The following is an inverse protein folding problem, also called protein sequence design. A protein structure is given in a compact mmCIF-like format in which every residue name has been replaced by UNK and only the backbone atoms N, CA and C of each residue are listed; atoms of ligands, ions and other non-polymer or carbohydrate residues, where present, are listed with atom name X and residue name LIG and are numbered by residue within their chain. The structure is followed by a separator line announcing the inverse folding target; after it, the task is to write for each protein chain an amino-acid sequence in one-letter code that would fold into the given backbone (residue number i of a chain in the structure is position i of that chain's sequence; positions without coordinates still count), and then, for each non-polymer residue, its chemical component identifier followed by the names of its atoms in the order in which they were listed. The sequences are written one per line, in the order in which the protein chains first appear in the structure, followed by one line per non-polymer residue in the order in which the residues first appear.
data_IF_734225448844
#
_entry.id   IF_734225448844
#
_cell.length_a   1.000
_cell.length_b   1.000
_cell.length_c   1.000
_cell.angle_alpha   90.00
_cell.angle_beta   90.00
_cell.angle_gamma   90.00
#
_symmetry.space_group_name_H-M   'P 1'
#
loop_
_entity.id
_entity.type
_entity.pdbx_description
1 polymer ?
#
# COMPACT_ATOMS: atom_id res chain seq x y z
N UNK A 1 20.42 -6.08 -17.90
CA UNK A 1 19.31 -5.72 -18.33
C UNK A 1 18.67 -4.46 -16.88
N UNK A 2 18.86 -3.50 -17.50
CA UNK A 2 17.98 -2.76 -16.81
C UNK A 2 16.62 -3.14 -16.37
N UNK A 3 15.62 -3.03 -15.95
CA UNK A 3 14.39 -3.61 -15.98
C UNK A 3 13.87 -2.28 -16.49
N UNK A 4 12.68 -2.38 -17.20
CA UNK A 4 11.97 -0.97 -17.56
C UNK A 4 11.37 -0.30 -16.55
N UNK A 5 11.81 0.79 -15.39
CA UNK A 5 11.36 1.69 -14.92
C UNK A 5 10.33 2.46 -15.33
N UNK A 6 9.81 2.93 -14.36
CA UNK A 6 8.65 3.99 -14.37
C UNK A 6 9.85 5.49 -14.02
N UNK A 7 9.22 6.58 -14.94
CA UNK A 7 9.51 7.87 -14.22
C UNK A 7 8.51 8.33 -13.32
N UNK A 8 8.79 8.34 -12.16
CA UNK A 8 8.18 8.68 -10.64
C UNK A 8 8.99 9.30 -9.62
N UNK A 9 8.28 10.38 -9.07
CA UNK A 9 8.78 10.98 -7.96
C UNK A 9 9.01 9.79 -6.59
N UNK A 10 9.21 9.65 -6.02
CA UNK A 10 9.28 8.93 -4.57
C UNK A 10 8.15 9.44 -3.57
N UNK A 11 8.40 10.67 -3.51
CA UNK A 11 7.26 11.29 -2.47
C UNK A 11 6.04 10.77 -2.23
N UNK A 12 5.49 10.79 -4.24
CA UNK A 12 4.27 10.61 -4.71
C UNK A 12 3.92 9.30 -4.37
N UNK A 13 4.96 8.15 -4.50
CA UNK A 13 4.68 6.86 -4.43
C UNK A 13 4.15 6.66 -2.77
N UNK A 14 5.37 7.38 -2.12
CA UNK A 14 5.03 7.31 -0.63
C UNK A 14 3.50 7.80 -0.23
N UNK A 15 3.00 9.46 -0.58
CA UNK A 15 1.53 9.85 -0.63
C UNK A 15 0.42 8.89 -1.30
N UNK A 16 0.39 8.18 -2.52
CA UNK A 16 -0.11 7.24 -2.74
C UNK A 16 -0.14 6.07 -2.20
N UNK A 17 0.74 5.10 -1.29
CA UNK A 17 0.78 4.17 -0.76
C UNK A 17 -0.25 4.53 0.74
N UNK A 18 0.26 5.81 0.93
CA UNK A 18 -0.61 5.98 2.37
C UNK A 18 -2.19 6.67 2.29
N UNK A 19 -2.60 6.76 0.96
CA UNK A 19 -4.03 6.73 0.58
C UNK A 19 -4.83 5.45 0.46
N UNK A 20 -3.52 4.39 -0.26
CA UNK A 20 -4.12 3.13 -0.86
C UNK A 20 -4.33 2.33 1.16
N UNK A 21 -3.24 2.67 1.67
CA UNK A 21 -3.47 2.04 3.63
C UNK A 21 -4.97 2.85 4.12
N UNK A 22 -5.12 4.16 3.72
CA UNK A 22 -6.43 4.24 4.14
C UNK A 22 -7.56 3.75 3.88
N UNK A 23 -7.52 2.90 3.22
CA UNK A 23 -8.95 1.89 2.89
C UNK A 23 -8.79 0.82 3.49
N UNK A 24 -7.44 0.26 4.06
CA UNK A 24 -7.73 -0.71 5.27
C UNK A 24 -8.80 -0.59 6.55
N UNK A 25 -8.44 0.58 6.90
CA UNK A 25 -9.93 0.87 7.77
C UNK A 25 -11.29 0.74 7.95
N UNK A 26 -11.71 1.38 6.08
CA UNK A 26 -12.63 0.67 5.99
C UNK A 26 -13.39 0.06 5.85
N UNK A 27 -12.30 -1.14 5.10
CA UNK A 27 -12.79 -2.92 5.09
C UNK A 27 -12.33 -3.32 6.52
N UNK A 28 -11.84 -2.95 7.30
CA UNK A 28 -11.97 -3.45 8.67
C UNK A 28 -13.23 -3.38 9.22
N UNK A 29 -13.57 -1.88 9.17
CA UNK A 29 -14.96 -1.36 9.51
C UNK A 29 -15.79 -2.57 8.62
N UNK A 30 -16.14 -2.80 7.39
CA UNK A 30 -16.65 -3.86 6.64
C UNK A 30 -17.21 -5.10 7.59
N UNK A 31 -15.48 -5.52 7.74
CA UNK A 31 -15.77 -7.17 8.56
C UNK A 31 -15.77 -6.85 9.79
N UNK A 32 -15.73 -5.68 10.70
CA UNK A 32 -16.12 -5.75 11.96
C UNK A 32 -18.05 -6.00 12.02
N UNK A 33 -18.68 -4.64 11.17
CA UNK A 33 -20.41 -4.83 10.55
C UNK A 33 -20.73 -5.94 9.91
N UNK A 34 -19.40 -7.35 9.09
CA UNK A 34 -20.29 -8.18 8.64
C UNK A 34 -20.68 -9.00 9.80
N UNK A 35 -19.76 -9.11 11.12
CA UNK A 35 -20.68 -10.05 12.11
C UNK A 35 -22.09 -9.79 12.63
N UNK A 36 -22.47 -8.47 12.84
CA UNK A 36 -23.63 -8.26 13.49
C UNK A 36 -25.09 -8.58 11.97
N UNK A 37 -24.47 -7.90 10.14
CA UNK A 37 -25.03 -8.12 9.67
C UNK A 37 -25.55 -9.94 9.10
N UNK A 38 -25.03 -10.64 9.54
CA UNK A 38 -24.47 -12.13 9.50
C UNK A 38 -25.23 -12.64 10.53
N UNK A 39 -25.48 -11.88 11.89
CA UNK A 39 -26.58 -12.72 12.90
C UNK A 39 -27.38 -13.78 12.43
N UNK A 40 -27.88 -14.44 13.18
CA UNK A 40 -28.91 -15.58 13.01
C UNK A 40 -30.06 -14.70 13.18
N UNK A 41 -29.87 -13.66 14.36
CA UNK A 41 -30.96 -12.80 14.88
C UNK A 41 -31.18 -11.96 13.77
N UNK A 42 -30.43 -11.49 12.73
CA UNK A 42 -31.05 -10.18 12.01
C UNK A 42 -31.69 -10.53 11.09
N UNK A 43 -32.41 -11.58 10.68
CA UNK A 43 -33.42 -12.02 10.04
C UNK A 43 -34.92 -12.10 10.56
N UNK A 44 -34.77 -11.90 11.91
CA UNK A 44 -36.15 -11.74 12.59
C UNK A 44 -36.92 -13.19 12.94
N UNK A 45 -38.28 -13.06 13.64
CA UNK A 45 -38.93 -14.70 13.51
C UNK A 45 -39.51 -15.01 12.35
N UNK A 46 -40.14 -14.42 11.35
CA UNK A 46 -40.81 -14.52 9.93
C UNK A 46 -39.55 -15.81 8.72
N UNK A 47 -38.64 -15.11 9.34
CA UNK A 47 -36.95 -15.81 8.45
C UNK A 47 -36.26 -16.33 8.92
N UNK A 48 -36.84 -16.66 10.13
CA UNK A 48 -35.47 -17.57 10.72
C UNK A 48 -35.26 -18.87 10.48
N UNK A 49 -35.64 -19.58 9.53
CA UNK A 49 -34.96 -20.57 8.52
C UNK A 49 -33.99 -20.28 7.57
N UNK A 50 -33.57 -19.02 7.28
CA UNK A 50 -32.89 -18.04 6.11
C UNK A 50 -31.58 -18.60 6.82
N UNK A 51 -31.12 -18.57 7.82
CA UNK A 51 -29.41 -17.80 8.03
C UNK A 51 -29.22 -19.30 8.09
N UNK A 52 -29.51 -21.00 7.87
CA UNK A 52 -28.84 -22.01 7.53
C UNK A 52 -28.46 -21.97 6.13
N UNK A 53 -29.48 -21.30 5.27
CA UNK A 53 -29.08 -21.30 4.00
C UNK A 53 -28.07 -20.12 3.55
N UNK A 54 -28.05 -18.66 3.65
CA UNK A 54 -26.79 -18.23 3.76
C UNK A 54 -26.13 -18.08 4.64
N UNK A 55 -25.56 -18.78 5.62
CA UNK A 55 -24.45 -18.67 6.15
C UNK A 55 -23.15 -18.88 5.99
N UNK A 56 -22.94 -19.94 4.75
CA UNK A 56 -22.07 -20.11 3.86
C UNK A 56 -21.26 -19.08 3.34
N UNK A 57 -22.35 -18.45 2.21
CA UNK A 57 -21.71 -16.58 1.53
C UNK A 57 -21.59 -16.08 2.20
N UNK A 58 -22.25 -15.81 3.63
CA UNK A 58 -22.05 -14.84 4.42
C UNK A 58 -20.11 -14.86 4.87
N UNK A 59 -19.93 -16.18 5.62
CA UNK A 59 -18.46 -16.84 6.04
C UNK A 59 -17.81 -16.24 4.36
N UNK A 60 -17.99 -16.66 3.48
CA UNK A 60 -16.98 -16.41 2.54
C UNK A 60 -16.85 -15.26 1.76
N UNK A 61 -17.94 -14.17 2.09
CA UNK A 61 -18.04 -12.42 2.23
C UNK A 61 -16.94 -12.08 3.20
N UNK A 62 -17.05 -12.42 3.98
CA UNK A 62 -16.22 -12.07 4.94
C UNK A 62 -14.62 -12.56 5.06
N UNK A 63 -14.77 -13.95 4.68
CA UNK A 63 -13.04 -14.48 4.38
C UNK A 63 -12.86 -13.26 3.40
N UNK A 64 -13.40 -13.15 2.54
CA UNK A 64 -12.80 -11.96 1.35
C UNK A 64 -12.19 -10.57 1.28
N UNK A 65 -13.28 -9.98 2.28
CA UNK A 65 -13.29 -8.77 2.93
C UNK A 65 -11.66 -8.64 3.91
N UNK A 66 -11.86 -9.51 4.51
CA UNK A 66 -10.74 -9.70 5.22
C UNK A 66 -9.11 -10.35 4.39
N UNK A 67 -8.94 -11.27 3.38
CA UNK A 67 -7.82 -10.97 2.53
C UNK A 67 -8.30 -9.94 1.63
N UNK A 68 -8.70 -8.65 1.61
CA UNK A 68 -8.75 -7.64 0.80
C UNK A 68 -7.77 -6.96 2.14
N UNK A 69 -8.26 -6.64 3.09
CA UNK A 69 -7.54 -5.96 3.82
C UNK A 69 -6.12 -6.46 4.39
N UNK A 70 -6.12 -7.69 4.33
CA UNK A 70 -4.29 -8.47 3.65
C UNK A 70 -4.08 -7.49 2.47
N UNK A 71 -4.34 -7.98 1.34
CA UNK A 71 -3.98 -8.03 -0.08
C UNK A 71 -4.14 -5.83 -0.33
N UNK A 72 -4.30 -4.99 0.72
CA UNK A 72 -4.41 -3.85 0.26
C UNK A 72 -3.12 -3.31 1.11
N UNK A 73 -2.70 -3.80 2.30
CA UNK A 73 -1.71 -3.58 3.08
C UNK A 73 -0.30 -3.74 2.36
N UNK A 74 -0.84 -5.15 1.82
CA UNK A 74 0.81 -5.23 1.05
C UNK A 74 0.77 -4.69 0.33
N UNK A 75 -0.25 -4.16 -0.81
CA UNK A 75 -0.22 -3.52 -1.70
C UNK A 75 0.46 -2.27 -1.29
N UNK A 76 -0.01 -1.52 -0.20
CA UNK A 76 0.80 -0.32 0.44
C UNK A 76 2.45 -0.51 0.37
N UNK A 77 2.58 -1.49 1.19
CA UNK A 77 3.99 -1.86 1.69
C UNK A 77 4.88 -2.30 0.43
N UNK A 78 4.66 -3.02 -0.28
CA UNK A 78 5.27 -3.37 -1.88
C UNK A 78 5.97 -1.90 -2.51
N UNK A 79 4.23 -0.43 -2.77
CA UNK A 79 4.32 0.94 -2.99
C UNK A 79 5.91 1.30 -2.54
N UNK A 80 5.64 1.07 -1.24
CA UNK A 80 6.65 1.78 -0.41
C UNK A 80 8.02 1.38 -0.37
N UNK A 81 8.08 0.19 -0.58
CA UNK A 81 9.26 -0.09 -1.06
C UNK A 81 9.53 -0.08 -2.15
N UNK A 82 8.77 -0.05 -3.32
CA UNK A 82 9.17 0.43 -4.77
C UNK A 82 9.79 2.19 -4.82
N UNK A 83 9.42 2.85 -3.88
CA UNK A 83 9.85 4.22 -3.27
C UNK A 83 11.00 4.10 -3.07
N UNK A 84 10.96 3.39 -1.74
CA UNK A 84 12.58 3.43 -1.40
C UNK A 84 13.80 2.53 -2.02
N UNK A 85 13.31 1.95 -2.85
CA UNK A 85 13.86 1.51 -4.16
C UNK A 85 14.69 2.62 -5.29
N UNK A 86 13.90 3.29 -5.33
CA UNK A 86 14.15 4.49 -6.46
C UNK A 86 14.96 5.44 -6.22
N UNK A 87 14.79 5.66 -4.14
CA UNK A 87 15.46 6.34 -3.41
C UNK A 87 17.04 6.10 -3.37
N UNK A 88 17.22 4.27 -3.20
CA UNK A 88 18.69 4.52 -2.61
C UNK A 88 19.42 3.85 -4.08
N UNK A 89 18.87 4.07 -5.18
CA UNK A 89 18.75 4.37 -6.79
C UNK A 89 19.68 5.56 -6.89
N UNK A 90 18.67 6.34 -6.57
CA UNK A 90 19.10 7.59 -6.86
C UNK A 90 20.16 8.25 -6.09
N UNK A 91 20.29 7.98 -4.33
CA UNK A 91 21.38 8.10 -3.78
C UNK A 91 23.01 7.29 -4.17
N UNK A 92 22.81 6.21 -4.35
CA UNK A 92 23.79 5.20 -4.76
C UNK A 92 24.76 5.57 -6.48
N UNK A 93 23.42 6.75 -7.22
CA UNK A 93 24.03 6.83 -8.38
C UNK A 93 24.94 8.59 -8.24
N UNK A 94 24.02 9.24 -7.06
CA UNK A 94 24.74 10.60 -6.93
C UNK A 94 26.39 10.78 -5.91
N UNK A 95 26.31 10.00 -4.88
CA UNK A 95 27.37 9.62 -3.99
C UNK A 95 28.60 9.51 -4.87
N UNK A 96 29.28 9.06 -5.76
CA UNK A 96 30.55 9.16 -6.72
C UNK A 96 30.67 10.37 -7.12
N UNK A 97 29.35 11.10 -7.70
CA UNK A 97 29.61 12.59 -8.42
C UNK A 97 29.42 13.48 -7.12
N UNK A 98 29.33 13.42 -6.06
CA UNK A 98 29.32 14.55 -4.78
C UNK A 98 31.06 14.12 -4.45
N UNK A 99 31.42 13.02 -4.02
CA UNK A 99 32.71 12.77 -4.20
C UNK A 99 33.98 13.49 -4.85
N UNK A 100 33.24 13.47 -5.84
CA UNK A 100 34.23 14.09 -6.97
C UNK A 100 34.30 15.72 -7.06
N UNK A 101 32.99 16.12 -7.09
CA UNK A 101 32.49 17.13 -6.86
C UNK A 101 33.37 18.05 -5.60
N UNK A 102 33.45 17.35 -4.03
CA UNK A 102 33.89 17.36 -3.00
C UNK A 102 35.14 17.31 -3.19
N UNK A 103 36.19 16.38 -4.04
CA UNK A 103 37.28 16.18 -4.15
C UNK A 103 38.13 17.31 -5.14
N UNK A 104 37.15 18.17 -5.72
CA UNK A 104 37.92 18.78 -6.65
C UNK A 104 38.46 20.54 -6.46
N UNK A 105 39.65 20.57 -6.13
CA UNK A 105 40.33 22.09 -5.62
C UNK A 105 39.39 23.16 -6.38
N UNK A 106 38.88 24.40 -6.15
CA UNK A 106 38.44 25.43 -5.80
C UNK A 106 39.29 25.97 -7.58
N UNK A 107 39.57 25.54 -8.35
CA UNK A 107 40.62 26.23 -10.17
C UNK A 107 39.73 26.73 -10.93
N UNK A 108 39.14 28.06 -10.38
CA UNK A 108 38.55 28.75 -11.44
C UNK A 108 39.32 30.41 -10.83
N UNK A 109 40.36 30.44 -10.59
CA UNK A 109 41.09 31.79 -11.28
C UNK A 109 40.69 32.46 -12.21
N UNK A 110 39.36 33.47 -12.00
CA UNK A 110 39.47 34.21 -13.14
C UNK A 110 40.74 35.32 -13.40
N UNK A 111 41.03 35.19 -14.26
CA UNK A 111 42.31 35.88 -14.24
C UNK A 111 41.91 36.60 -15.70
N UNK A 112 42.48 37.94 -15.49
CA UNK A 112 42.20 39.35 -16.23
C UNK A 112 40.97 39.67 -16.58
#
# INVERSE_FOLDING_TARGET
MTAGGFEVEPDDLVAHASHVDSLVDRLNTAVSASDTAMSDHAYGLLCAFLPPIIRPTGEQAKDALSASVEGVRGLSDNVKTAAQSYRDGEEGNAQPFERQLAASPAEVKVKA
#
